data_IF_024629114022
#
_entry.id   IF_024629114022
#
_cell.length_a   1.000
_cell.length_b   1.000
_cell.length_c   1.000
_cell.angle_alpha   90.00
_cell.angle_beta   90.00
_cell.angle_gamma   90.00
#
_symmetry.space_group_name_H-M   'P 1'
#
loop_
_entity.id
_entity.type
_entity.pdbx_description
1 polymer ?
#
# COMPACT_ATOMS: atom_id res chain seq x y z
N UNK A 1 -8.01 3.07 20.02
CA UNK A 1 -7.14 3.03 18.79
C UNK A 1 -8.32 2.73 17.66
N UNK A 2 -9.76 1.90 17.90
CA UNK A 2 -10.35 1.17 17.06
C UNK A 2 -11.64 2.41 16.31
N UNK A 3 -11.98 3.30 17.10
CA UNK A 3 -12.74 4.20 16.14
C UNK A 3 -11.90 4.49 15.26
N UNK A 4 -10.67 5.43 15.32
CA UNK A 4 -9.65 5.67 14.14
C UNK A 4 -9.56 4.46 13.33
N UNK A 5 -9.60 3.41 12.97
CA UNK A 5 -8.92 2.41 12.50
C UNK A 5 -10.53 2.33 11.58
N UNK A 6 -11.88 2.25 12.24
CA UNK A 6 -13.38 2.28 11.40
C UNK A 6 -13.24 3.62 10.63
N UNK A 7 -13.31 4.75 10.83
CA UNK A 7 -12.99 5.65 9.95
C UNK A 7 -12.46 5.57 8.59
N UNK A 8 -10.61 5.04 9.10
CA UNK A 8 -9.69 4.64 8.23
C UNK A 8 -10.60 3.54 7.49
N UNK A 9 -11.35 2.90 7.39
CA UNK A 9 -11.60 1.95 6.35
C UNK A 9 -12.82 2.33 5.94
N UNK A 10 -13.60 3.83 6.16
CA UNK A 10 -14.57 3.91 5.54
C UNK A 10 -13.95 5.30 4.37
N UNK A 11 -12.57 5.48 4.81
CA UNK A 11 -11.85 6.78 3.64
C UNK A 11 -12.22 7.92 4.31
N UNK A 12 -12.86 8.40 5.64
CA UNK A 12 -13.29 9.54 6.55
C UNK A 12 -11.73 9.92 7.34
N UNK A 13 -10.77 10.11 6.72
CA UNK A 13 -9.63 10.46 7.22
C UNK A 13 -9.59 11.77 8.34
N UNK A 14 -10.45 12.48 8.18
CA UNK A 14 -10.51 13.89 8.94
C UNK A 14 -10.91 13.38 10.18
N UNK A 15 -12.19 12.79 10.37
CA UNK A 15 -12.08 11.72 11.41
C UNK A 15 -11.52 10.93 12.35
N UNK A 16 -10.83 9.79 11.06
CA UNK A 16 -9.56 9.24 11.80
C UNK A 16 -8.26 9.69 12.56
N UNK A 17 -7.93 11.10 11.44
CA UNK A 17 -6.79 11.90 12.34
C UNK A 17 -7.41 12.74 13.48
N UNK A 18 -8.62 13.13 13.72
CA UNK A 18 -9.02 13.36 15.14
C UNK A 18 -8.77 12.20 16.31
N UNK A 19 -9.21 11.21 15.91
CA UNK A 19 -9.25 9.98 16.66
C UNK A 19 -7.51 9.81 17.43
N UNK A 20 -7.07 9.60 16.23
CA UNK A 20 -5.46 9.18 15.98
C UNK A 20 -5.08 10.39 16.93
N UNK A 21 -5.19 11.33 16.76
CA UNK A 21 -4.47 12.61 17.37
C UNK A 21 -5.00 12.53 18.80
N UNK A 22 -6.13 12.35 19.35
CA UNK A 22 -6.48 12.00 20.70
C UNK A 22 -5.38 10.92 21.34
N UNK A 23 -5.26 9.80 20.34
CA UNK A 23 -4.66 8.77 21.37
C UNK A 23 -3.28 8.96 21.09
N UNK A 24 -3.06 9.89 20.50
CA UNK A 24 -1.03 10.55 20.71
C UNK A 24 -1.10 10.83 21.62
N UNK A 25 -2.16 11.69 22.25
CA UNK A 25 -2.15 13.00 23.07
C UNK A 25 -1.78 11.81 24.59
N UNK A 26 -2.56 10.89 24.64
CA UNK A 26 -2.60 9.97 25.76
C UNK A 26 -1.10 8.79 25.85
N UNK A 27 -0.97 8.71 24.79
CA UNK A 27 0.38 7.76 24.66
C UNK A 27 0.69 8.34 23.51
N UNK A 28 2.29 8.62 23.74
CA UNK A 28 3.10 9.17 22.33
C UNK A 28 3.97 7.84 22.16
N UNK A 29 3.54 7.09 21.51
CA UNK A 29 4.25 6.12 20.89
C UNK A 29 4.84 5.97 19.69
N UNK A 30 5.28 5.06 19.14
CA UNK A 30 5.37 4.61 17.78
C UNK A 30 4.40 4.21 16.62
N UNK A 31 3.39 3.37 17.26
CA UNK A 31 2.32 3.30 16.98
C UNK A 31 1.42 4.21 17.04
N UNK A 32 1.15 4.80 17.07
CA UNK A 32 0.25 6.21 17.76
C UNK A 32 0.77 6.88 16.89
N UNK A 33 2.23 7.65 16.56
CA UNK A 33 2.54 7.90 15.35
C UNK A 33 2.03 7.95 14.01
N UNK A 34 2.39 6.34 14.06
CA UNK A 34 2.17 5.56 12.49
C UNK A 34 0.57 6.02 12.05
N UNK A 35 -0.26 5.59 13.01
CA UNK A 35 -1.55 5.18 13.04
C UNK A 35 -1.73 6.99 12.64
N UNK A 36 -1.38 8.31 13.64
CA UNK A 36 -1.81 9.50 12.42
C UNK A 36 -1.33 9.89 11.60
N UNK A 37 -0.02 9.88 11.10
CA UNK A 37 0.83 9.71 9.49
C UNK A 37 0.23 9.15 8.60
N UNK A 38 -0.29 7.97 8.96
CA UNK A 38 -0.79 7.06 8.00
C UNK A 38 -2.22 7.78 7.73
N UNK A 39 -3.10 8.65 8.62
CA UNK A 39 -4.28 9.34 8.08
C UNK A 39 -4.12 10.24 7.61
N UNK A 40 -3.10 11.35 8.01
CA UNK A 40 -2.43 12.49 7.74
C UNK A 40 -2.09 12.61 5.87
N UNK A 41 -1.34 11.38 5.96
CA UNK A 41 -1.11 11.24 4.26
C UNK A 41 -1.75 10.97 3.56
N UNK A 42 -2.71 10.01 4.21
CA UNK A 42 -3.87 9.20 3.04
C UNK A 42 -5.13 10.63 2.94
N UNK A 43 -5.02 11.66 3.81
CA UNK A 43 -6.01 12.62 3.68
C UNK A 43 -5.06 13.77 2.68
N UNK A 44 -3.96 13.60 1.96
CA UNK A 44 -3.19 14.42 0.79
C UNK A 44 -2.70 15.26 1.41
N UNK A 45 -1.71 14.91 2.91
CA UNK A 45 -1.09 15.85 3.34
C UNK A 45 0.57 15.60 3.90
N UNK A 46 1.09 15.14 2.95
CA UNK A 46 2.54 14.74 3.18
C UNK A 46 3.84 15.24 4.34
N UNK A 47 3.80 16.45 4.08
CA UNK A 47 4.64 16.93 4.85
C UNK A 47 3.87 17.56 5.94
N UNK A 48 2.71 17.42 7.00
CA UNK A 48 2.51 16.89 7.80
C UNK A 48 2.31 15.64 8.33
N UNK A 49 1.95 14.84 7.30
CA UNK A 49 2.83 13.75 7.38
C UNK A 49 3.98 12.97 8.23
N UNK A 50 5.27 13.27 7.65
CA UNK A 50 6.12 13.74 7.60
C UNK A 50 6.87 14.40 8.92
N UNK A 51 6.27 15.66 9.26
CA UNK A 51 6.30 16.25 10.65
C UNK A 51 6.45 15.27 11.65
N UNK A 52 4.81 14.33 11.58
CA UNK A 52 4.35 13.67 12.64
C UNK A 52 5.21 12.59 12.92
N UNK A 53 6.06 12.17 11.96
CA UNK A 53 6.57 10.79 11.87
C UNK A 53 8.26 11.06 12.03
N UNK A 54 8.89 12.37 11.95
CA UNK A 54 10.25 12.60 12.14
C UNK A 54 10.46 12.33 13.30
N UNK A 55 9.81 12.63 14.13
CA UNK A 55 10.63 12.27 15.63
C UNK A 55 11.36 10.52 16.16
N UNK A 56 10.00 9.69 15.35
CA UNK A 56 10.42 8.16 15.56
C UNK A 56 11.76 8.10 14.55
N UNK A 57 11.71 8.89 13.31
CA UNK A 57 12.85 8.74 12.20
C UNK A 57 14.29 9.00 13.21
N UNK A 58 13.85 10.47 13.86
CA UNK A 58 15.44 10.54 14.48
C UNK A 58 15.85 9.84 15.20
N UNK A 59 15.46 9.49 16.11
CA UNK A 59 15.60 8.36 17.64
C UNK A 59 16.57 7.28 16.66
N UNK A 60 16.50 7.32 15.41
CA UNK A 60 17.29 5.87 15.13
C UNK A 60 18.53 5.76 14.45
N UNK A 61 18.91 7.41 14.66
CA UNK A 61 20.73 7.41 14.87
C UNK A 61 21.48 7.78 16.12
N UNK A 62 21.48 5.99 16.26
CA UNK A 62 22.72 5.75 17.15
C UNK A 62 22.17 5.89 18.96
N UNK A 63 21.51 5.19 19.25
CA UNK A 63 22.03 4.17 20.34
C UNK A 63 23.95 3.31 20.71
N UNK A 64 24.25 4.18 20.97
CA UNK A 64 25.60 3.60 20.77
C UNK A 64 25.77 2.45 21.73
N UNK A 65 24.69 2.08 22.37
CA UNK A 65 24.74 0.68 23.25
C UNK A 65 24.39 -0.40 22.54
N UNK A 66 24.08 -0.65 21.06
CA UNK A 66 23.79 -1.83 20.57
C UNK A 66 22.49 -2.16 21.00
N UNK A 67 21.69 -1.53 21.97
CA UNK A 67 20.21 -1.98 21.95
C UNK A 67 19.55 -1.75 20.91
N UNK A 68 18.93 -3.01 21.05
CA UNK A 68 17.53 -2.70 19.41
C UNK A 68 16.57 -1.49 19.93
N UNK A 69 16.56 -0.47 19.17
CA UNK A 69 15.24 0.66 19.52
C UNK A 69 14.28 0.09 19.34
N UNK A 70 13.41 -0.18 19.76
CA UNK A 70 12.38 -0.88 20.28
C UNK A 70 11.19 -0.22 19.80
N UNK A 71 11.42 1.57 19.22
CA UNK A 71 10.36 2.21 18.59
C UNK A 71 10.14 2.11 17.40
N UNK A 72 10.94 1.98 16.64
CA UNK A 72 10.57 1.89 15.29
C UNK A 72 10.51 0.90 14.50
N UNK A 73 9.40 -0.29 13.88
CA UNK A 73 8.87 -0.84 13.09
C UNK A 73 9.21 -0.80 11.95
N UNK A 74 8.90 -1.65 10.79
CA UNK A 74 8.83 -1.87 9.30
C UNK A 74 7.94 -0.85 8.69
N UNK A 75 6.84 -1.09 9.66
CA UNK A 75 5.63 -0.20 8.73
C UNK A 75 6.30 1.18 8.90
N UNK A 76 6.62 1.63 9.99
CA UNK A 76 7.24 3.03 9.97
C UNK A 76 8.27 3.55 8.76
N UNK A 77 9.15 2.64 8.41
CA UNK A 77 9.74 2.94 7.24
C UNK A 77 9.56 2.64 6.04
N UNK A 78 8.22 1.72 5.67
CA UNK A 78 7.61 1.97 4.31
C UNK A 78 6.40 2.88 4.43
N UNK A 79 5.97 3.47 5.46
CA UNK A 79 5.13 5.14 5.78
C UNK A 79 6.06 6.12 5.15
N UNK A 80 7.03 6.27 6.03
CA UNK A 80 8.44 6.89 5.94
C UNK A 80 8.60 7.17 4.39
N UNK A 81 8.96 5.74 3.70
CA UNK A 81 9.35 5.93 2.08
C UNK A 81 8.12 6.73 1.27
N UNK A 82 6.58 5.85 1.26
CA UNK A 82 5.41 6.38 0.40
C UNK A 82 5.58 8.17 0.82
N UNK A 83 5.99 8.50 1.86
CA UNK A 83 5.76 10.38 2.58
C UNK A 83 6.69 10.81 1.43
N UNK A 84 7.77 10.27 1.79
CA UNK A 84 8.92 10.78 0.87
C UNK A 84 8.96 10.88 -0.77
N UNK A 85 8.14 9.22 -1.42
CA UNK A 85 7.90 9.65 -2.77
C UNK A 85 7.08 10.41 -2.78
N UNK A 86 5.95 10.89 -2.18
CA UNK A 86 4.88 11.96 -2.35
C UNK A 86 5.48 13.03 -2.36
N UNK A 87 6.30 13.30 -1.83
CA UNK A 87 7.18 14.68 -1.51
C UNK A 87 8.35 14.68 -2.90
N UNK A 88 8.07 13.72 -3.55
CA UNK A 88 9.85 13.81 -4.86
C UNK A 88 10.76 13.49 -4.39
N UNK A 89 11.43 13.33 -3.21
CA UNK A 89 12.58 12.99 -2.54
C UNK A 89 12.95 11.22 -2.32
N UNK A 90 13.13 11.00 -4.12
CA UNK A 90 13.47 9.82 -4.71
C UNK A 90 14.72 9.22 -3.70
N UNK A 91 15.80 9.79 -3.49
CA UNK A 91 16.67 9.48 -2.98
C UNK A 91 16.91 8.46 -1.06
N UNK A 92 16.09 9.75 -0.26
CA UNK A 92 15.65 9.74 1.09
C UNK A 92 14.57 8.28 0.85
N UNK A 93 13.38 8.46 -0.03
CA UNK A 93 13.00 6.91 0.15
C UNK A 93 13.37 5.19 -0.18
N UNK A 94 14.22 5.43 -1.38
CA UNK A 94 15.23 4.53 -1.52
C UNK A 94 15.86 4.25 -0.07
N UNK A 95 16.21 4.52 0.63
CA UNK A 95 17.15 4.23 2.06
C UNK A 95 15.69 3.57 2.65
N UNK A 96 14.76 4.07 3.12
CA UNK A 96 13.57 4.00 4.32
C UNK A 96 13.32 2.68 3.63
N UNK A 97 12.77 1.79 1.97
CA UNK A 97 12.39 1.11 1.58
C UNK A 97 13.47 -0.11 2.59
N UNK A 98 14.88 -0.09 1.85
CA UNK A 98 15.49 -1.14 2.34
C UNK A 98 15.44 -1.22 3.94
N UNK A 99 15.42 -0.11 4.42
CA UNK A 99 15.67 -0.37 6.01
C UNK A 99 14.34 -1.09 6.52
N UNK A 100 13.13 -1.02 5.66
CA UNK A 100 11.78 -1.61 5.99
C UNK A 100 12.18 -2.91 5.71
N UNK A 101 12.56 -3.41 4.39
CA UNK A 101 12.43 -5.25 4.38
C UNK A 101 13.84 -5.39 5.42
N UNK A 102 14.60 -4.81 5.73
CA UNK A 102 15.97 -5.24 6.63
C UNK A 102 15.05 -5.67 8.31
N UNK A 103 14.59 -4.54 8.60
CA UNK A 103 13.86 -4.40 9.80
C UNK A 103 13.10 -5.52 10.27
N UNK A 104 11.94 -5.46 9.26
CA UNK A 104 11.10 -6.76 9.14
C UNK A 104 11.91 -8.21 9.12
N UNK A 105 12.82 -8.95 8.15
CA UNK A 105 13.07 -9.74 8.36
C UNK A 105 14.16 -10.05 9.85
N UNK A 106 14.95 -9.02 9.88
CA UNK A 106 15.61 -9.17 10.82
C UNK A 106 14.80 -9.70 12.30
N UNK A 107 13.57 -8.54 12.69
CA UNK A 107 12.31 -8.83 13.88
C UNK A 107 11.65 -10.21 13.06
N UNK A 108 11.38 -10.38 12.31
CA UNK A 108 10.93 -12.24 11.92
C UNK A 108 11.75 -13.26 12.61
N UNK A 109 12.89 -12.95 12.35
CA UNK A 109 13.50 -13.87 12.76
C UNK A 109 13.92 -14.25 13.87
N UNK A 110 14.30 -12.97 14.64
CA UNK A 110 13.60 -12.58 16.08
C UNK A 110 12.73 -13.52 17.12
N UNK A 111 11.08 -12.89 16.21
CA UNK A 111 10.25 -13.19 16.69
C UNK A 111 9.96 -14.97 16.45
N UNK A 112 9.81 -15.63 15.46
CA UNK A 112 9.99 -17.17 15.19
C UNK A 112 10.50 -17.55 16.50
N UNK A 113 11.66 -17.89 16.96
CA UNK A 113 12.28 -18.41 17.93
C UNK A 113 11.01 -18.06 19.73
N UNK A 114 11.00 -17.48 20.01
CA UNK A 114 9.99 -16.24 20.98
C UNK A 114 8.63 -17.05 20.78
N UNK A 115 7.48 -16.38 19.75
CA UNK A 115 6.77 -16.55 19.44
C UNK A 115 5.85 -17.20 18.10
N UNK A 116 4.62 -17.92 19.13
CA UNK A 116 4.00 -19.03 18.07
C UNK A 116 3.25 -18.18 16.35
N UNK A 117 3.19 -18.99 15.75
CA UNK A 117 2.64 -18.26 14.18
C UNK A 117 1.68 -17.39 14.22
N UNK A 118 0.60 -17.60 15.02
CA UNK A 118 -0.97 -17.27 15.34
C UNK A 118 -0.37 -15.94 16.49
N UNK A 119 0.30 -15.38 16.80
CA UNK A 119 0.72 -14.24 17.71
C UNK A 119 1.72 -13.28 16.80
N UNK A 120 2.15 -14.09 16.06
CA UNK A 120 2.77 -13.07 14.41
C UNK A 120 1.90 -12.30 13.26
N UNK A 121 0.73 -13.26 13.40
CA UNK A 121 -0.60 -12.35 12.38
C UNK A 121 -0.22 -10.84 11.92
N UNK A 122 -0.46 -10.51 13.43
CA UNK A 122 -0.24 -8.55 13.12
C UNK A 122 0.95 -8.07 13.16
N UNK A 123 2.04 -8.86 13.15
CA UNK A 123 3.66 -8.13 12.88
C UNK A 123 3.48 -8.62 11.06
N UNK A 124 3.16 -10.01 11.01
CA UNK A 124 3.24 -9.96 9.33
C UNK A 124 2.12 -9.31 8.17
N UNK A 125 1.29 -8.79 8.65
CA UNK A 125 0.96 -7.63 7.76
C UNK A 125 1.35 -6.52 7.49
N UNK A 126 3.45 -6.08 8.08
CA UNK A 126 4.00 -5.08 7.63
C UNK A 126 4.54 -5.54 6.41
N UNK A 127 4.26 -6.95 5.73
CA UNK A 127 4.55 -7.72 4.45
C UNK A 127 3.55 -6.50 3.10
N UNK A 128 2.53 -6.16 3.70
CA UNK A 128 1.55 -5.40 2.95
C UNK A 128 1.85 -4.14 2.85
N UNK A 129 2.15 -3.31 3.92
CA UNK A 129 3.27 -1.99 3.92
C UNK A 129 4.39 -1.87 3.19
N UNK A 130 4.58 -3.03 3.39
CA UNK A 130 6.51 -2.90 2.77
C UNK A 130 6.42 -2.85 0.97
N UNK A 131 5.21 -3.76 0.45
CA UNK A 131 5.19 -4.40 -0.82
C UNK A 131 4.43 -3.41 -1.13
N UNK A 132 3.51 -2.39 -0.62
CA UNK A 132 2.82 -0.74 -1.07
C UNK A 132 3.67 0.07 -1.50
N UNK A 133 4.67 0.12 -0.42
CA UNK A 133 5.74 1.17 -0.56
C UNK A 133 6.39 1.18 -1.92
N UNK A 134 6.67 -0.35 -2.42
CA UNK A 134 7.52 -0.06 -3.52
C UNK A 134 6.39 -0.35 -4.82
N UNK A 135 5.20 -0.37 -4.57
CA UNK A 135 4.36 -0.42 -5.90
C UNK A 135 3.70 1.03 -6.13
N UNK A 136 4.22 2.17 -4.85
CA UNK A 136 3.81 3.14 -5.05
C UNK A 136 5.01 4.17 -6.35
N UNK A 137 6.06 3.69 -6.38
CA UNK A 137 7.26 4.27 -7.14
C UNK A 137 7.09 3.20 -9.22
N UNK A 138 5.71 1.86 -8.72
CA UNK A 138 5.66 1.36 -10.22
C UNK A 138 6.80 0.20 -10.19
N UNK A 139 7.58 -0.15 -9.50
CA UNK A 139 8.62 -0.79 -9.36
C UNK A 139 7.90 -2.17 -9.62
N UNK A 140 7.32 -2.38 -10.37
CA UNK A 140 6.42 -3.87 -10.43
C UNK A 140 7.60 -5.00 -10.13
N UNK A 141 9.32 -4.94 -10.62
CA UNK A 141 9.99 -5.98 -9.95
C UNK A 141 10.21 -6.33 -8.56
N UNK A 142 10.62 -5.36 -8.34
CA UNK A 142 10.61 -5.02 -6.90
C UNK A 142 9.15 -5.82 -5.62
N UNK A 143 8.48 -5.15 -6.54
CA UNK A 143 7.09 -5.56 -5.89
C UNK A 143 6.97 -7.28 -5.99
N UNK A 144 7.13 -7.62 -7.00
CA UNK A 144 7.09 -9.10 -7.32
C UNK A 144 8.22 -10.00 -6.61
N UNK A 145 8.82 -9.37 -6.34
CA UNK A 145 10.73 -10.27 -5.70
C UNK A 145 9.94 -10.00 -4.15
N UNK A 146 9.92 -9.31 -3.72
CA UNK A 146 9.01 -9.07 -2.31
C UNK A 146 8.16 -10.05 -1.85
N UNK A 147 7.36 -10.34 -2.72
CA UNK A 147 6.13 -11.17 -3.02
C UNK A 147 6.62 -12.84 -2.90
N UNK A 148 7.61 -13.13 -4.16
CA UNK A 148 8.07 -14.15 -3.56
C UNK A 148 9.40 -14.20 -2.45
N UNK A 149 9.93 -13.64 -2.17
CA UNK A 149 10.76 -13.89 -0.87
C UNK A 149 10.31 -14.26 0.21
N UNK A 150 8.77 -13.74 0.35
CA UNK A 150 8.31 -13.76 1.61
C UNK A 150 6.71 -14.67 1.48
N UNK A 151 6.77 -15.44 0.17
CA UNK A 151 5.47 -16.54 -0.05
C UNK A 151 4.86 -16.99 1.15
N UNK A 152 5.65 -17.57 2.68
CA UNK A 152 5.27 -18.32 3.63
C UNK A 152 4.94 -17.20 4.50
N UNK A 153 4.81 -16.08 4.34
CA UNK A 153 4.37 -14.64 5.51
C UNK A 153 3.19 -13.86 5.21
N UNK A 154 2.84 -13.99 4.07
CA UNK A 154 1.89 -13.40 3.13
C UNK A 154 0.36 -13.68 4.20
N UNK A 155 0.02 -12.91 4.80
CA UNK A 155 -1.52 -13.51 5.51
C UNK A 155 -2.65 -12.42 5.33
N UNK A 156 -2.45 -11.34 4.45
CA UNK A 156 -3.53 -10.89 3.56
C UNK A 156 -4.01 -11.04 1.95
N UNK A 157 -4.91 -10.84 1.83
CA UNK A 157 -5.06 -10.67 0.46
C UNK A 157 -4.36 -9.79 -0.75
N UNK A 158 -4.26 -8.75 0.18
CA UNK A 158 -3.87 -7.40 -0.36
C UNK A 158 -1.95 -8.05 -1.18
N UNK A 159 -1.27 -8.90 -0.01
CA UNK A 159 -0.22 -9.32 -1.28
C UNK A 159 -0.66 -10.19 -2.19
N UNK A 160 -1.46 -10.78 -2.68
CA UNK A 160 -1.70 -11.59 -4.01
C UNK A 160 -1.93 -10.46 -4.80
N UNK A 161 -2.87 -9.12 -4.33
CA UNK A 161 -3.41 -8.91 -5.40
C UNK A 161 -2.00 -7.68 -6.21
N UNK A 162 -1.04 -7.25 -4.91
CA UNK A 162 0.06 -6.53 -5.41
C UNK A 162 0.76 -7.56 -6.10
N UNK A 163 0.74 -8.37 -5.60
CA UNK A 163 2.17 -9.25 -6.57
C UNK A 163 1.41 -9.41 -8.12
N UNK A 164 0.31 -9.88 -8.32
CA UNK A 164 -0.67 -9.77 -9.23
C UNK A 164 -0.58 -8.57 -10.66
N UNK A 165 -0.89 -7.46 -9.66
CA UNK A 165 -0.60 -6.00 -10.69
C UNK A 165 0.78 -6.19 -11.05
N UNK A 166 1.99 -6.54 -10.43
CA UNK A 166 2.77 -6.37 -10.54
C UNK A 166 2.69 -7.15 -11.82
N UNK A 167 2.69 -8.59 -11.77
CA UNK A 167 2.83 -9.77 -13.16
C UNK A 167 2.35 -9.33 -13.94
N UNK A 168 0.87 -8.51 -13.98
CA UNK A 168 0.15 -7.90 -15.02
C UNK A 168 0.43 -6.88 -15.82
N UNK A 169 1.61 -6.04 -14.95
CA UNK A 169 1.99 -4.65 -15.51
C UNK A 169 3.70 -5.30 -15.95
N UNK A 170 3.95 -6.49 -15.80
CA UNK A 170 5.27 -6.92 -16.41
C UNK A 170 5.01 -8.19 -17.66
N UNK A 171 3.61 -8.13 -18.20
CA UNK A 171 3.02 -8.50 -19.26
C UNK A 171 2.98 -10.34 -18.60
N UNK A 172 2.82 -10.47 -17.57
CA UNK A 172 2.82 -12.06 -17.25
C UNK A 172 1.39 -12.52 -16.78
N UNK A 173 0.39 -12.32 -17.50
CA UNK A 173 -0.74 -12.49 -17.40
C UNK A 173 -1.71 -13.75 -17.27
N UNK A 174 -1.10 -15.06 -17.70
CA UNK A 174 -1.43 -15.65 -17.35
C UNK A 174 -1.03 -16.34 -15.61
N UNK A 175 -0.16 -15.42 -15.33
CA UNK A 175 0.53 -15.39 -13.74
C UNK A 175 -0.29 -14.58 -12.91
N UNK A 176 -0.31 -12.98 -13.65
CA UNK A 176 -1.53 -12.73 -12.67
C UNK A 176 -2.99 -13.07 -12.76
N UNK A 177 -3.23 -13.64 -13.65
CA UNK A 177 -4.58 -14.62 -12.90
C UNK A 177 -4.78 -15.66 -12.38
N UNK A 178 -3.77 -16.24 -11.87
CA UNK A 178 -3.68 -17.33 -10.66
C UNK A 178 -3.23 -16.73 -9.93
N UNK A 179 -2.80 -15.62 -9.51
CA UNK A 179 -2.71 -14.58 -8.08
C UNK A 179 -4.15 -14.05 -7.79
N UNK A 180 -4.48 -13.93 -8.36
CA UNK A 180 -6.21 -13.37 -8.57
C UNK A 180 -7.14 -13.97 -8.16
N UNK A 181 -7.09 -16.04 -8.79
CA UNK A 181 -8.11 -16.61 -8.33
C UNK A 181 -8.37 -17.16 -7.05
N UNK A 182 -7.26 -17.16 -5.61
CA UNK A 182 -7.40 -17.47 -4.77
C UNK A 182 -7.84 -16.50 -3.79
N UNK A 183 -8.19 -15.21 -4.47
CA UNK A 183 -8.76 -14.32 -3.56
C UNK A 183 -10.43 -13.91 -4.50
N UNK A 184 -10.68 -14.68 -5.35
CA UNK A 184 -11.88 -13.93 -6.17
C UNK A 184 -12.97 -14.33 -5.70
N UNK A 185 -12.94 -14.80 -4.22
CA UNK A 185 -14.28 -14.68 -3.26
C UNK A 185 -13.85 -13.31 -2.75
N UNK A 186 -12.96 -12.74 -2.46
CA UNK A 186 -12.95 -11.28 -1.19
C UNK A 186 -13.56 -10.72 -1.99
N UNK A 187 -13.50 -10.48 -3.58
CA UNK A 187 -14.80 -9.18 -4.08
C UNK A 187 -14.81 -9.76 -6.02
N UNK A 188 -15.90 -9.63 -6.37
CA UNK A 188 -15.84 -9.53 -8.05
C UNK A 188 -15.18 -8.86 -8.84
N UNK A 189 -14.65 -7.91 -8.62
CA UNK A 189 -13.38 -7.06 -8.76
C UNK A 189 -12.45 -7.98 -9.53
N UNK A 190 -11.97 -9.13 -8.58
CA UNK A 190 -11.06 -9.59 -8.89
C UNK A 190 -11.18 -10.71 -9.83
N UNK A 191 -12.05 -11.15 -10.39
CA UNK A 191 -13.07 -12.07 -11.01
C UNK A 191 -12.95 -11.13 -12.77
N UNK A 192 -12.93 -9.96 -12.87
CA UNK A 192 -13.17 -9.33 -13.36
C UNK A 192 -11.53 -8.92 -14.03
N UNK A 193 -10.75 -9.10 -13.16
CA UNK A 193 -9.41 -9.09 -13.29
C UNK A 193 -8.66 -9.97 -14.34
N UNK A 194 -8.68 -10.75 -13.39
CA UNK A 194 -8.63 -12.58 -14.09
C UNK A 194 -9.36 -12.32 -15.28
N UNK A 195 -10.04 -12.26 -15.47
CA UNK A 195 -10.76 -12.21 -17.26
C UNK A 195 -10.12 -11.30 -17.74
N UNK A 196 -9.89 -9.97 -17.28
CA UNK A 196 -9.10 -9.17 -18.36
C UNK A 196 -7.46 -9.52 -18.65
N UNK A 197 -7.07 -10.16 -17.65
CA UNK A 197 -5.43 -10.65 -18.00
C UNK A 197 -5.85 -12.39 -19.21
N UNK A 198 -6.75 -13.00 -18.83
CA UNK A 198 -6.87 -14.16 -20.10
C UNK A 198 -7.13 -13.52 -22.05
N UNK A 199 -7.96 -12.05 -21.32
CA UNK A 199 -7.80 -11.78 -22.76
C UNK A 199 -6.70 -10.88 -23.53
N UNK A 200 -5.69 -10.34 -22.56
CA UNK A 200 -4.45 -9.66 -23.06
C UNK A 200 -3.55 -10.97 -23.58
N UNK A 201 -3.52 -11.72 -22.64
CA UNK A 201 -3.21 -13.30 -22.64
C UNK A 201 -3.12 -13.77 -23.97
N UNK A 202 -4.04 -13.71 -24.56
CA UNK A 202 -4.88 -14.12 -26.01
C UNK A 202 -4.35 -13.01 -26.90
N UNK A 203 -3.87 -11.78 -26.80
CA UNK A 203 -3.92 -10.60 -28.18
C UNK A 203 -5.28 -9.74 -28.03
N UNK A 204 -6.45 -10.43 -27.73
CA UNK A 204 -7.45 -9.86 -27.73
C UNK A 204 -7.68 -8.15 -27.82
N UNK A 205 -6.97 -7.97 -26.50
CA UNK A 205 -6.99 -6.49 -26.15
C UNK A 205 -5.70 -6.00 -26.08
N UNK A 206 -5.22 -5.06 -26.43
CA UNK A 206 -4.24 -4.03 -26.17
C UNK A 206 -3.48 -4.24 -25.05
N UNK A 207 -2.22 -4.21 -25.01
CA UNK A 207 -1.51 -4.22 -23.32
C UNK A 207 -2.01 -2.79 -22.63
N UNK A 208 -2.10 -2.83 -21.38
CA UNK A 208 -2.18 -1.38 -20.52
C UNK A 208 -1.50 -2.05 -19.36
N UNK A 209 -1.17 -0.72 -18.39
CA UNK A 209 -1.25 -0.83 -16.79
C UNK A 209 -2.05 -0.89 -16.11
N UNK A 210 -2.13 -1.10 -14.89
CA UNK A 210 -2.91 -1.48 -13.98
C UNK A 210 -2.46 -0.52 -12.90
N UNK A 211 -3.44 0.45 -12.17
CA UNK A 211 -2.94 0.84 -11.32
C UNK A 211 -2.67 -0.43 -9.81
N UNK A 212 -2.00 0.26 -9.02
CA UNK A 212 -1.78 -0.73 -7.67
C UNK A 212 -3.40 -0.49 -6.38
N UNK A 213 -3.64 0.75 -6.65
CA UNK A 213 -5.45 1.29 -5.63
C UNK A 213 -6.46 0.02 -6.42
N UNK A 214 -6.89 0.10 -4.76
CA UNK A 214 -8.42 -0.81 -5.11
C UNK A 214 -9.17 0.34 -5.24
N UNK A 215 -10.20 0.13 -5.87
CA UNK A 215 -11.34 0.86 -5.89
C UNK A 215 -12.07 1.45 -4.80
N UNK A 216 -12.48 2.78 -4.46
CA UNK A 216 -13.21 2.35 -3.24
C UNK A 216 -14.86 1.43 -3.14
N UNK A 217 -14.93 1.42 -2.03
CA UNK A 217 -16.32 0.71 -1.48
C UNK A 217 -17.46 0.85 -2.41
N UNK A 218 -17.77 2.04 -3.05
CA UNK A 218 -18.72 2.44 -3.92
C UNK A 218 -18.52 2.00 -4.69
N UNK A 219 -17.07 2.11 -5.72
CA UNK A 219 -16.50 1.63 -6.92
C UNK A 219 -17.41 -0.14 -7.08
N UNK A 220 -16.77 -0.49 -6.08
CA UNK A 220 -17.05 -2.03 -5.56
C UNK A 220 -17.87 -2.58 -6.02
N UNK A 221 -19.00 -2.07 -5.22
CA UNK A 221 -20.72 -2.46 -5.16
C UNK A 221 -21.19 -2.00 -6.48
N UNK A 222 -20.78 -1.00 -7.13
CA UNK A 222 -21.60 -0.79 -8.60
C UNK A 222 -20.98 -1.75 -9.28
N UNK A 223 -19.45 -1.96 -9.20
CA UNK A 223 -19.19 -3.30 -10.15
C UNK A 223 -20.05 -4.72 -9.70
N UNK A 224 -20.40 -5.17 -8.72
CA UNK A 224 -21.00 -6.19 -8.00
C UNK A 224 -22.66 -6.11 -8.53
N UNK A 225 -23.14 -5.13 -8.68
CA UNK A 225 -24.27 -4.92 -9.34
C UNK A 225 -24.22 -4.95 -11.12
N UNK A 226 -23.63 -4.49 -11.61
CA UNK A 226 -23.47 -4.38 -12.87
C UNK A 226 -23.23 -5.55 -13.60
N UNK A 227 -23.77 -5.84 -14.37
CA UNK A 227 -23.68 -6.70 -15.83
C UNK A 227 -22.69 -7.68 -16.28
N UNK A 228 -21.96 -6.26 -17.08
CA UNK A 228 -20.85 -6.02 -17.79
C UNK A 228 -19.31 -5.99 -17.46
N UNK A 229 -18.65 -6.09 -18.22
CA UNK A 229 -16.89 -6.06 -18.03
C UNK A 229 -16.78 -4.63 -18.95
N UNK A 230 -17.37 -4.28 -19.88
CA UNK A 230 -17.36 -3.27 -20.50
C UNK A 230 -17.42 -1.80 -20.39
N UNK A 231 -17.99 -1.84 -18.48
CA UNK A 231 -17.57 -0.61 -17.96
C UNK A 231 -16.36 -0.38 -16.91
N UNK A 232 -16.17 -1.77 -16.74
CA UNK A 232 -15.00 -1.76 -15.59
C UNK A 232 -13.17 -1.37 -16.18
N UNK A 233 -12.86 -1.95 -17.98
CA UNK A 233 -11.89 -1.34 -18.12
C UNK A 233 -11.31 -0.11 -18.83
N UNK A 234 -12.32 0.16 -19.31
CA UNK A 234 -11.57 1.78 -19.84
C UNK A 234 -12.55 2.86 -18.72
N UNK A 235 -12.89 2.60 -17.59
CA UNK A 235 -12.92 4.28 -16.89
C UNK A 235 -11.36 3.78 -15.52
N UNK A 236 -11.08 3.01 -15.70
CA UNK A 236 -9.45 2.95 -14.76
C UNK A 236 -8.25 3.52 -16.06
N UNK A 237 -8.97 3.54 -17.16
CA UNK A 237 -8.12 4.43 -17.84
C UNK A 237 -8.21 5.96 -18.19
N UNK A 238 -9.52 6.41 -17.90
CA UNK A 238 -10.08 7.78 -18.02
C UNK A 238 -10.58 8.70 -17.12
N UNK A 239 -9.89 7.56 -15.37
CA UNK A 239 -10.28 8.34 -14.49
C UNK A 239 -8.64 9.50 -14.15
N UNK A 240 -7.64 9.08 -14.49
CA UNK A 240 -6.39 9.56 -14.36
C UNK A 240 -6.45 10.70 -15.25
N UNK A 241 -6.74 11.53 -16.72
CA UNK A 241 -6.71 11.98 -17.11
C UNK A 241 -7.90 13.21 -16.74
N UNK A 242 -8.62 13.50 -15.77
CA UNK A 242 -9.50 14.23 -15.07
C UNK A 242 -8.56 14.56 -13.96
N UNK A 243 -7.49 14.19 -13.11
CA UNK A 243 -7.36 14.34 -12.58
C UNK A 243 -5.83 14.70 -12.10
N UNK A 244 -5.18 15.01 -13.26
CA UNK A 244 -3.50 15.39 -13.13
C UNK A 244 -3.25 16.36 -14.39
N UNK A 245 -4.38 17.43 -14.67
CA UNK A 245 -3.88 18.54 -15.45
C UNK A 245 -4.88 19.42 -14.70
N UNK A 246 -4.36 20.75 -14.35
CA UNK A 246 -4.78 21.97 -13.41
C UNK A 246 -3.69 22.71 -14.55
N UNK A 247 -3.19 22.46 -15.73
CA UNK A 247 -2.98 23.60 -16.50
C UNK A 247 -3.30 23.93 -18.20
N UNK A 248 -3.45 23.17 -18.57
CA UNK A 248 -4.45 23.26 -20.34
C UNK A 248 -6.02 23.49 -20.69
N UNK A 249 -6.35 24.62 -19.30
CA UNK A 249 -8.01 24.88 -19.97
C UNK A 249 -7.53 25.92 -19.38
N UNK A 250 -6.71 26.96 -19.87
CA UNK A 250 -6.58 28.61 -20.00
C UNK A 250 -5.68 28.83 -21.50
N UNK A 251 -6.15 28.65 -22.83
CA UNK A 251 -5.40 29.54 -23.89
C UNK A 251 -6.56 28.94 -24.86
N UNK A 252 -7.61 29.84 -24.97
CA UNK A 252 -8.62 30.65 -25.83
C UNK A 252 -9.87 31.20 -25.10
N UNK A 253 -9.63 32.04 -25.18
CA UNK A 253 -10.47 33.68 -24.94
C UNK A 253 -9.09 34.54 -25.09
N UNK A 254 -8.93 35.27 -25.83
CA UNK A 254 -8.23 36.70 -26.06
C UNK A 254 -7.39 36.17 -27.14
#
# INVERSE_FOLDING_TARGET
MDEGKKYMDKGDFQKAKFFYAKALKLEDSAPARNNLATAVFLGQDPQRALRILAPVLKETEEDSTGAINTKVNPYTYALAYRIYCALGDMEASRQYLSQAVRRFEKDLACLRQVLPRTKLYTFLEYTVAIMQAAADQQDHRQVFELYRRWKSEHVHWQNKHLAAVACFNLGRYKRAASLWTPISAEHRFFTLLQKAAFLLERGTVPSFALEYEIPSLEILKAIETASCLNMVLPRYHLKIQQYTNPIFNRLHSY
#
